data_IF_620830332208
#
_entry.id   IF_620830332208
#
_cell.length_a   1.000
_cell.length_b   1.000
_cell.length_c   1.000
_cell.angle_alpha   90.00
_cell.angle_beta   90.00
_cell.angle_gamma   90.00
#
_symmetry.space_group_name_H-M   'P 1'
#
loop_
_entity.id
_entity.type
_entity.pdbx_description
1 polymer ?
#
# COMPACT_ATOMS: atom_id res chain seq x y z
N UNK A 1 5.45 8.10 -13.54
CA UNK A 1 6.79 7.86 -13.28
C UNK A 1 6.09 7.20 -11.87
N UNK A 2 7.50 6.28 -11.40
CA UNK A 2 7.81 5.27 -10.67
C UNK A 2 7.24 6.41 -9.47
N UNK A 3 8.66 7.24 -9.40
CA UNK A 3 9.08 8.47 -8.67
C UNK A 3 8.25 9.13 -7.63
N UNK A 4 6.89 9.85 -8.83
CA UNK A 4 5.92 9.97 -8.34
C UNK A 4 4.83 9.85 -7.32
N UNK A 5 4.95 8.43 -7.38
CA UNK A 5 4.42 7.48 -6.48
C UNK A 5 5.03 7.70 -5.21
N UNK A 6 6.50 7.36 -5.49
CA UNK A 6 7.16 7.53 -3.75
C UNK A 6 7.00 8.87 -3.40
N UNK A 7 6.78 10.17 -3.83
CA UNK A 7 6.75 11.49 -3.44
C UNK A 7 5.56 11.65 -3.21
N UNK A 8 4.81 10.91 -3.56
CA UNK A 8 2.93 11.10 -2.97
C UNK A 8 2.96 10.37 -2.01
N UNK A 9 3.01 9.48 -2.08
CA UNK A 9 3.04 8.36 -0.51
C UNK A 9 3.46 9.45 0.57
N UNK A 10 4.79 9.74 0.24
CA UNK A 10 5.50 10.44 1.49
C UNK A 10 5.02 12.04 1.58
N UNK A 11 4.09 12.81 0.79
CA UNK A 11 3.31 13.88 0.98
C UNK A 11 2.53 13.55 1.45
N UNK A 12 1.25 12.55 1.57
CA UNK A 12 0.37 11.87 2.72
C UNK A 12 0.75 11.65 3.61
N UNK A 13 1.66 10.92 4.28
CA UNK A 13 2.76 10.79 5.59
C UNK A 13 2.68 12.09 6.40
N UNK A 14 3.15 12.99 5.47
CA UNK A 14 3.82 14.45 5.91
C UNK A 14 2.35 15.41 6.84
N UNK A 15 1.34 15.20 4.88
CA UNK A 15 -0.08 15.83 5.92
C UNK A 15 -0.58 15.02 6.95
N UNK A 16 -0.04 13.81 7.34
CA UNK A 16 -1.05 13.22 8.26
C UNK A 16 -0.26 13.16 9.90
N UNK A 17 0.74 14.28 9.76
CA UNK A 17 1.24 14.54 10.80
C UNK A 17 2.55 13.49 10.92
N UNK A 18 3.08 12.67 10.48
CA UNK A 18 3.91 11.43 10.20
C UNK A 18 5.51 11.87 10.75
N UNK A 19 6.09 10.98 11.36
CA UNK A 19 7.60 11.05 11.64
C UNK A 19 8.10 11.25 10.66
N UNK A 20 9.71 11.69 10.89
CA UNK A 20 10.26 11.66 10.06
C UNK A 20 11.33 9.67 9.56
N UNK A 21 10.56 9.24 10.00
CA UNK A 21 11.11 7.62 10.23
C UNK A 21 9.67 6.98 9.22
N UNK A 22 8.69 7.66 9.26
CA UNK A 22 7.64 6.96 8.47
C UNK A 22 7.51 7.65 7.03
N UNK A 23 8.28 9.17 7.09
CA UNK A 23 8.26 9.48 6.11
C UNK A 23 9.31 8.81 4.92
N UNK A 24 10.64 8.66 5.83
CA UNK A 24 11.95 7.90 4.74
C UNK A 24 10.98 6.38 4.43
N UNK A 25 10.75 6.04 5.22
CA UNK A 25 9.46 4.36 4.78
C UNK A 25 8.67 4.55 3.77
N UNK A 26 8.21 5.61 4.20
CA UNK A 26 6.87 5.87 2.62
C UNK A 26 7.78 6.14 1.43
N UNK A 27 9.34 6.84 1.42
CA UNK A 27 10.21 6.87 -0.38
C UNK A 27 10.54 5.19 -0.35
N UNK A 28 10.72 4.61 1.02
CA UNK A 28 11.36 2.96 0.75
C UNK A 28 10.42 2.05 0.53
N UNK A 29 8.58 2.28 1.13
CA UNK A 29 7.98 1.44 1.27
C UNK A 29 7.93 -0.10 0.12
N UNK A 30 8.08 0.12 -1.21
CA UNK A 30 7.92 -0.67 -2.15
C UNK A 30 9.66 -1.89 -2.26
N UNK A 31 10.49 -0.61 -2.18
CA UNK A 31 11.78 -1.38 -2.14
C UNK A 31 12.30 -2.72 -2.02
N UNK A 32 11.78 -3.42 -0.83
CA UNK A 32 11.81 -4.90 -0.35
C UNK A 32 11.25 -6.00 -1.82
N UNK A 33 10.24 -5.32 -1.78
CA UNK A 33 9.15 -6.38 -3.37
C UNK A 33 9.58 -6.02 -4.49
N UNK A 34 10.31 -5.08 -4.82
CA UNK A 34 10.72 -4.56 -6.08
C UNK A 34 12.49 -4.77 -5.98
N UNK A 35 13.15 -4.62 -5.18
CA UNK A 35 14.71 -4.74 -5.49
C UNK A 35 15.59 -5.54 -4.20
N UNK A 36 15.52 -6.88 -4.05
CA UNK A 36 16.47 -7.99 -3.66
C UNK A 36 15.93 -8.22 -2.26
N UNK A 37 14.19 -8.12 -2.05
CA UNK A 37 13.77 -8.99 -0.60
C UNK A 37 14.60 -8.71 0.17
N UNK A 38 14.84 -9.59 1.72
CA UNK A 38 15.51 -9.40 2.22
C UNK A 38 16.80 -9.22 2.63
N UNK A 39 17.79 -9.04 1.26
CA UNK A 39 18.59 -7.91 1.58
C UNK A 39 19.08 -6.49 1.42
N UNK A 40 17.79 -6.49 0.84
CA UNK A 40 17.44 -4.57 0.88
C UNK A 40 16.79 -4.43 2.21
N UNK A 41 16.02 -5.30 2.56
CA UNK A 41 15.88 -4.84 4.05
C UNK A 41 16.51 -4.43 4.89
N UNK A 42 17.71 -5.85 5.20
CA UNK A 42 18.70 -5.73 5.60
C UNK A 42 19.99 -4.19 5.14
N UNK A 43 19.67 -3.52 4.24
CA UNK A 43 20.28 -2.73 3.97
C UNK A 43 19.70 -1.82 4.49
N UNK A 44 18.47 -0.88 4.40
CA UNK A 44 17.42 0.16 5.05
C UNK A 44 17.67 -0.20 6.52
N UNK A 45 17.47 -1.16 7.14
CA UNK A 45 18.52 -1.55 8.99
C UNK A 45 19.15 -0.91 9.01
N UNK A 46 20.61 -1.11 8.34
CA UNK A 46 21.85 -0.59 8.54
C UNK A 46 21.77 0.89 7.81
N UNK A 47 20.84 1.61 7.42
CA UNK A 47 21.70 2.91 6.34
C UNK A 47 20.43 3.69 7.26
N UNK A 48 19.26 3.24 7.75
CA UNK A 48 18.37 4.30 8.50
C UNK A 48 17.40 3.56 9.96
N UNK A 49 17.74 2.70 10.15
CA UNK A 49 17.71 2.26 11.61
C UNK A 49 16.22 1.13 11.33
N UNK A 50 16.18 0.76 12.90
CA UNK A 50 15.27 -0.08 12.49
C UNK A 50 13.85 -0.13 12.99
N UNK A 51 13.34 1.09 13.04
CA UNK A 51 12.06 1.23 12.90
C UNK A 51 11.94 1.66 11.55
N UNK A 52 12.02 1.92 10.62
CA UNK A 52 12.29 2.68 9.59
C UNK A 52 12.51 1.26 8.69
N UNK A 53 12.93 0.58 9.11
CA UNK A 53 13.40 -1.14 8.93
C UNK A 53 11.61 -2.10 9.15
N UNK A 54 11.35 -1.77 10.69
CA UNK A 54 10.27 -2.94 10.57
C UNK A 54 8.70 -1.84 10.07
N UNK A 55 8.98 -0.60 9.88
CA UNK A 55 7.61 -0.17 8.63
C UNK A 55 7.74 -0.43 7.72
N UNK A 56 8.93 -0.28 6.72
CA UNK A 56 9.00 -1.19 5.50
C UNK A 56 8.85 -2.58 5.36
N UNK A 57 9.19 -3.17 6.29
CA UNK A 57 8.81 -4.97 6.38
C UNK A 57 7.17 -5.20 6.51
N UNK A 58 6.87 -4.14 7.41
CA UNK A 58 5.43 -4.49 7.74
C UNK A 58 4.44 -4.35 6.51
N UNK A 59 5.23 -3.46 5.68
CA UNK A 59 4.21 -2.62 4.06
C UNK A 59 4.32 -4.12 2.70
N UNK A 60 5.44 -4.62 3.33
CA UNK A 60 5.62 -5.53 1.95
C UNK A 60 4.88 -6.30 2.49
N UNK A 61 4.02 -7.26 1.19
CA UNK A 61 3.17 -8.21 0.81
C UNK A 61 3.67 -9.61 0.93
N UNK A 62 4.92 -9.37 -0.03
CA UNK A 62 5.55 -10.67 -0.49
C UNK A 62 6.75 -10.31 -0.67
N UNK A 63 8.45 -11.02 -0.36
CA UNK A 63 9.29 -11.08 -0.35
C UNK A 63 9.94 -12.02 -0.72
N UNK A 64 9.85 -12.90 -1.57
CA UNK A 64 10.38 -14.47 -1.85
C UNK A 64 11.87 -14.29 -2.22
N UNK A 65 12.29 -15.44 -1.41
CA UNK A 65 13.63 -15.37 -1.13
C UNK A 65 14.37 -15.62 -3.14
N UNK A 66 15.53 -14.71 -3.95
CA UNK A 66 15.67 -14.92 -4.91
C UNK A 66 15.70 -15.84 -5.51
N UNK A 67 14.83 -15.98 -6.90
CA UNK A 67 14.73 -17.24 -7.62
C UNK A 67 13.17 -18.08 -7.42
N UNK A 68 12.65 -17.83 -6.43
CA UNK A 68 11.08 -18.03 -5.91
C UNK A 68 10.29 -17.49 -6.74
N UNK A 69 8.94 -17.99 -7.18
CA UNK A 69 8.02 -17.71 -7.38
C UNK A 69 7.23 -16.75 -6.15
N UNK A 70 6.22 -16.05 -6.46
CA UNK A 70 5.44 -15.22 -5.38
C UNK A 70 4.23 -15.59 -5.21
N UNK A 71 3.83 -16.54 -4.41
CA UNK A 71 2.46 -16.91 -4.16
C UNK A 71 1.37 -16.44 -4.93
N UNK A 72 0.12 -17.38 -4.86
CA UNK A 72 -0.62 -16.93 -5.07
C UNK A 72 -1.31 -15.68 -5.43
N UNK A 73 -1.69 -14.64 -6.17
CA UNK A 73 -1.90 -13.27 -5.90
C UNK A 73 -3.50 -13.36 -4.28
N UNK A 74 -4.32 -13.96 -4.65
CA UNK A 74 -5.81 -13.89 -3.92
C UNK A 74 -4.59 -14.26 -1.82
N UNK A 75 -4.03 -15.17 -2.20
CA UNK A 75 -3.54 -15.55 -0.60
C UNK A 75 -3.04 -14.00 -0.08
N UNK A 76 -1.82 -13.91 -0.89
CA UNK A 76 -1.14 -12.66 -0.48
C UNK A 76 -1.60 -11.75 0.16
N UNK A 77 -3.19 -11.35 -1.29
CA UNK A 77 -4.26 -9.97 -0.66
C UNK A 77 -4.64 -10.40 0.95
N UNK A 78 -5.03 -11.39 1.04
CA UNK A 78 -6.36 -11.83 1.95
C UNK A 78 -5.15 -11.78 3.40
N UNK A 79 -4.08 -12.55 3.37
CA UNK A 79 -3.02 -11.90 4.15
C UNK A 79 -2.64 -10.50 4.67
N UNK A 80 -2.77 -9.93 3.40
CA UNK A 80 -1.93 -8.73 3.68
C UNK A 80 -3.14 -7.57 4.70
N UNK A 81 -4.36 -8.34 4.28
CA UNK A 81 -5.27 -7.41 5.00
C UNK A 81 -5.33 -7.41 6.11
N UNK A 82 -5.82 -9.06 6.50
CA UNK A 82 -5.46 -10.09 8.05
C UNK A 82 -4.36 -8.76 8.46
N UNK A 83 -2.83 -8.70 7.87
CA UNK A 83 -1.88 -8.34 8.80
C UNK A 83 -2.33 -6.77 8.84
N UNK A 84 -2.67 -6.08 8.31
CA UNK A 84 -2.79 -4.85 8.07
C UNK A 84 -4.07 -4.44 9.41
N UNK A 85 -5.18 -5.21 9.32
CA UNK A 85 -6.32 -5.06 10.79
C UNK A 85 -5.13 -5.00 12.09
N UNK A 86 -4.35 -5.75 12.17
CA UNK A 86 -2.96 -5.26 13.25
C UNK A 86 -2.18 -4.85 13.17
N UNK A 87 -1.68 -4.18 12.68
CA UNK A 87 -0.38 -3.69 11.59
C UNK A 87 -0.40 -2.39 13.47
N UNK A 88 1.32 -2.19 13.06
CA UNK A 88 1.65 -0.72 13.90
C UNK A 88 1.10 0.33 13.59
N UNK A 89 0.89 1.34 14.16
CA UNK A 89 -0.16 2.92 13.25
C UNK A 89 0.45 3.26 12.74
N UNK A 90 2.50 2.95 12.59
CA UNK A 90 3.30 3.62 11.54
C UNK A 90 3.17 2.42 10.35
N UNK A 91 3.12 1.78 10.39
CA UNK A 91 2.69 0.95 9.49
C UNK A 91 1.36 0.81 8.49
N UNK A 92 0.58 1.21 9.23
CA UNK A 92 -1.35 1.44 8.85
C UNK A 92 -1.00 3.01 8.61
N UNK A 93 -0.45 3.68 8.67
CA UNK A 93 -0.07 5.15 8.12
C UNK A 93 0.76 5.41 6.62
N UNK A 94 1.93 4.61 6.77
CA UNK A 94 2.50 4.89 5.56
C UNK A 94 1.74 3.36 4.36
N UNK A 95 0.92 2.63 4.99
CA UNK A 95 0.10 1.72 3.67
C UNK A 95 -0.60 2.13 3.43
N UNK A 96 -1.15 3.07 3.79
CA UNK A 96 -2.91 3.62 3.98
C UNK A 96 -2.35 4.63 3.02
N UNK A 97 -1.53 5.49 2.69
CA UNK A 97 -1.20 6.43 2.28
C UNK A 97 -0.50 6.32 0.89
N UNK A 98 -0.12 4.79 0.84
CA UNK A 98 0.28 4.38 -0.63
C UNK A 98 -0.85 3.72 -0.86
N UNK A 99 -2.11 3.09 -0.75
CA UNK A 99 -2.90 2.38 -1.05
C UNK A 99 -4.31 3.40 -1.35
N UNK A 100 -4.37 4.54 -0.88
CA UNK A 100 -4.83 5.97 -0.85
C UNK A 100 -4.38 6.48 -2.75
N UNK A 101 -2.99 6.82 -2.70
CA UNK A 101 -2.46 7.11 -3.79
C UNK A 101 -3.05 5.90 -4.68
N UNK A 102 -2.86 4.72 -4.79
CA UNK A 102 -2.71 3.68 -6.18
C UNK A 102 -4.41 4.18 -6.55
N UNK A 103 -5.18 3.82 -5.44
CA UNK A 103 -6.52 4.24 -5.55
C UNK A 103 -7.19 5.20 -6.48
N UNK A 104 -6.57 6.08 -6.15
CA UNK A 104 -6.73 7.84 -6.53
C UNK A 104 -6.16 7.28 -8.18
N UNK A 105 -5.20 7.11 -8.61
CA UNK A 105 -4.18 6.32 -9.69
C UNK A 105 -5.55 5.69 -10.62
N UNK A 106 -5.86 4.13 -9.82
CA UNK A 106 -6.97 3.60 -10.45
C UNK A 106 -7.98 4.62 -11.30
N UNK A 107 -8.98 5.16 -10.05
CA UNK A 107 -9.69 6.23 -10.44
C UNK A 107 -9.80 7.21 -11.31
N UNK A 108 -8.81 7.84 -11.61
CA UNK A 108 -8.24 8.81 -12.85
C UNK A 108 -8.14 8.13 -14.11
N UNK A 109 -7.21 6.96 -14.14
CA UNK A 109 -7.64 5.98 -15.24
C UNK A 109 -8.43 5.34 -15.54
N UNK A 110 -9.80 4.80 -14.35
CA UNK A 110 -10.78 4.12 -15.12
C UNK A 110 -11.65 5.42 -15.88
N UNK A 111 -11.63 6.57 -15.19
CA UNK A 111 -12.62 8.13 -15.70
C UNK A 111 -11.91 7.87 -17.45
N UNK A 112 -10.61 7.59 -17.18
CA UNK A 112 -9.73 7.96 -18.86
C UNK A 112 -10.26 6.70 -19.73
N UNK A 113 -10.12 5.40 -19.19
CA UNK A 113 -10.47 4.07 -20.78
C UNK A 113 -11.05 3.51 -20.13
N UNK A 114 -11.99 3.52 -19.14
CA UNK A 114 -12.96 2.99 -18.64
C UNK A 114 -12.67 1.65 -17.81
N UNK A 115 -13.52 0.30 -18.45
CA UNK A 115 -13.21 -0.75 -18.07
C UNK A 115 -11.80 -1.24 -18.28
N UNK A 116 -11.54 -0.93 -19.62
CA UNK A 116 -9.95 -1.53 -20.01
C UNK A 116 -8.52 -0.97 -18.90
N UNK A 117 -8.97 -0.56 -17.60
CA UNK A 117 -8.56 -0.27 -16.84
C UNK A 117 -7.73 -1.93 -16.09
N UNK A 118 -8.85 -2.71 -16.20
CA UNK A 118 -8.71 -4.03 -15.02
C UNK A 118 -8.21 -4.84 -16.00
N UNK A 119 -7.47 -4.90 -17.25
CA UNK A 119 -6.53 -6.11 -17.55
C UNK A 119 -5.11 -5.31 -17.19
N UNK A 120 -5.38 -4.55 -16.58
CA UNK A 120 -3.71 -3.86 -15.68
C UNK A 120 -3.53 -4.62 -14.91
N UNK A 121 -4.56 -5.39 -14.33
CA UNK A 121 -4.42 -6.21 -12.87
C UNK A 121 -4.70 -7.39 -12.15
N UNK A 122 -4.00 -8.25 -11.84
CA UNK A 122 -3.73 -9.37 -11.94
C UNK A 122 -5.33 -10.35 -11.33
N UNK A 123 -5.89 -9.03 -10.16
CA UNK A 123 -6.79 -9.30 -9.57
C UNK A 123 -8.32 -9.38 -10.61
N UNK A 124 -7.77 -8.71 -11.75
CA UNK A 124 -9.22 -8.07 -12.70
C UNK A 124 -9.75 -7.24 -12.35
N UNK A 125 -11.18 -6.96 -12.40
CA UNK A 125 -11.99 -5.97 -11.52
C UNK A 125 -12.48 -6.44 -10.37
N UNK A 126 -13.16 -7.42 -10.07
CA UNK A 126 -13.54 -8.19 -9.44
C UNK A 126 -13.08 -8.23 -7.61
N UNK A 127 -11.50 -8.69 -8.50
CA UNK A 127 -10.33 -8.82 -6.89
C UNK A 127 -9.88 -7.66 -6.90
N UNK A 128 -9.82 -6.47 -7.77
CA UNK A 128 -9.30 -5.16 -7.25
C UNK A 128 -10.27 -4.63 -6.48
N UNK A 129 -11.52 -4.77 -6.67
CA UNK A 129 -12.58 -4.17 -6.04
C UNK A 129 -12.53 -4.51 -4.75
N UNK A 130 -12.62 -6.08 -4.48
CA UNK A 130 -12.93 -6.93 -3.07
C UNK A 130 -11.58 -6.38 -2.03
N UNK A 131 -10.48 -5.82 -3.06
CA UNK A 131 -8.86 -6.01 -2.13
C UNK A 131 -8.83 -4.32 -1.60
N UNK A 132 -9.56 -3.84 -2.83
CA UNK A 132 -9.57 -2.22 -2.11
C UNK A 132 -10.85 -2.44 -0.79
N UNK A 133 -12.14 -2.79 -1.02
CA UNK A 133 -12.69 -2.74 -0.42
C UNK A 133 -12.35 -3.48 1.32
N UNK A 134 -12.02 -4.28 1.00
CA UNK A 134 -11.15 -5.32 2.52
C UNK A 134 -9.62 -4.37 3.13
N UNK A 135 -9.48 -3.73 1.96
CA UNK A 135 -8.27 -2.77 3.29
C UNK A 135 -9.26 -1.29 3.36
N UNK A 136 -9.40 -0.54 2.73
CA UNK A 136 -10.62 0.65 3.70
C UNK A 136 -11.23 0.27 4.85
N UNK A 137 -12.23 -0.84 4.50
CA UNK A 137 -13.01 -1.80 6.31
C UNK A 137 -11.50 -2.16 7.05
N UNK A 138 -10.46 -2.69 6.74
CA UNK A 138 -9.45 -2.95 7.65
C UNK A 138 -8.62 -1.43 8.15
N UNK A 139 -8.38 -0.03 7.18
CA UNK A 139 -8.16 0.54 8.24
C UNK A 139 -9.00 1.75 8.65
N UNK A 140 -10.51 1.45 8.56
CA UNK A 140 -11.20 1.86 9.40
C UNK A 140 -11.76 1.51 10.57
N UNK A 141 -11.51 0.29 10.83
CA UNK A 141 -11.63 -0.86 12.01
C UNK A 141 -10.60 0.09 12.93
N UNK A 142 -9.43 0.99 13.13
CA UNK A 142 -8.60 1.79 13.81
C UNK A 142 -8.96 2.95 13.81
N UNK A 143 -9.17 3.68 14.68
CA UNK A 143 -9.15 5.57 14.73
C UNK A 143 -7.81 6.07 14.92
N UNK A 144 -6.93 5.52 14.69
CA UNK A 144 -5.64 5.53 14.29
C UNK A 144 -5.23 6.42 13.03
N UNK A 145 -5.74 7.41 12.13
CA UNK A 145 -5.07 8.12 11.13
C UNK A 145 -6.54 7.94 10.18
N UNK A 146 -7.91 8.23 10.63
CA UNK A 146 -8.95 8.44 10.57
C UNK A 146 -9.00 9.20 9.06
N UNK A 147 -8.17 10.12 9.14
CA UNK A 147 -8.52 11.02 7.97
C UNK A 147 -8.12 10.12 6.17
N UNK A 148 -6.79 9.20 6.26
CA UNK A 148 -6.72 8.86 4.99
C UNK A 148 -7.73 7.59 4.61
N UNK A 149 -7.94 6.58 6.21
CA UNK A 149 -9.25 5.80 5.87
C UNK A 149 -10.33 6.16 5.53
N UNK A 150 -11.12 7.48 5.88
CA UNK A 150 -11.92 8.22 5.10
C UNK A 150 -11.53 8.42 3.80
N UNK A 151 -10.36 9.08 3.39
CA UNK A 151 -10.60 9.59 1.74
C UNK A 151 -10.12 8.38 0.76
N UNK A 152 -9.63 7.06 1.30
CA UNK A 152 -9.72 5.44 0.43
C UNK A 152 -10.68 5.12 0.84
N UNK A 153 -11.75 5.38 1.68
CA UNK A 153 -13.40 4.66 1.50
C UNK A 153 -14.07 5.44 0.58
N UNK A 154 -13.61 7.09 0.50
CA UNK A 154 -14.38 7.94 -0.30
C UNK A 154 -14.23 7.28 -1.98
N UNK A 155 -12.71 7.09 -2.26
CA UNK A 155 -12.60 6.97 -3.47
C UNK A 155 -13.01 5.11 -3.52
N UNK A 156 -12.62 4.39 -2.73
CA UNK A 156 -13.15 2.89 -3.29
C UNK A 156 -14.92 2.85 -3.51
N UNK A 157 -15.38 3.35 -2.41
CA UNK A 157 -17.19 3.83 -2.54
C UNK A 157 -17.27 4.08 -4.09
N UNK A 158 -16.45 5.73 -4.78
CA UNK A 158 -16.31 5.94 -6.06
C UNK A 158 -15.90 4.85 -7.43
N UNK A 159 -15.05 3.82 -7.31
CA UNK A 159 -14.71 3.08 -7.97
C UNK A 159 -16.06 1.95 -8.03
N UNK A 160 -16.48 1.81 -7.17
CA UNK A 160 -17.42 0.47 -6.91
C UNK A 160 -18.67 0.90 -7.32
N UNK A 161 -18.81 2.21 -7.45
CA UNK A 161 -20.44 2.90 -8.08
C UNK A 161 -20.32 2.94 -9.68
N UNK A 162 -18.80 3.43 -9.83
CA UNK A 162 -18.42 4.20 -11.30
C UNK A 162 -18.48 3.27 -12.11
N UNK A 163 -18.00 1.92 -12.09
CA UNK A 163 -17.69 0.51 -12.36
C UNK A 163 -18.21 -0.60 -12.54
#
# INVERSE_FOLDING_TARGET
TYISHLYSVAALVMESDGSEEEVIAALLHDAVEDHGGVKTLEKIRSDYGEEVAAIVDGCTDDAPPEGQEKRPWRERKEEYVTHIASASDSVRLVSNADKLHNARCILRDYRDIGEAIWDRFTGKKEGSLWYYRALADAFLSNPANTFLAEELNRVVVELETSS
#
